data_IF_327782694869
#
_entry.id   IF_327782694869
#
_cell.length_a   1.000
_cell.length_b   1.000
_cell.length_c   1.000
_cell.angle_alpha   90.00
_cell.angle_beta   90.00
_cell.angle_gamma   90.00
#
_symmetry.space_group_name_H-M   'P 1'
#
loop_
_entity.id
_entity.type
_entity.pdbx_description
1 polymer ?
#
# COMPACT_ATOMS: atom_id res chain seq x y z
N UNK A 1 37.23 -22.39 -101.59
CA UNK A 1 38.46 -21.95 -100.85
C UNK A 1 37.66 -20.42 -100.37
N UNK A 2 36.54 -20.27 -99.02
CA UNK A 2 37.48 -20.69 -97.50
C UNK A 2 37.43 -19.14 -97.24
N UNK A 3 36.86 -18.15 -96.44
CA UNK A 3 36.91 -17.20 -95.28
C UNK A 3 35.93 -16.89 -94.12
N UNK A 4 36.03 -17.60 -93.34
CA UNK A 4 35.58 -16.60 -92.22
C UNK A 4 34.23 -16.00 -91.93
N UNK A 5 33.16 -16.80 -91.01
CA UNK A 5 33.37 -16.84 -89.49
C UNK A 5 33.63 -15.54 -89.10
N UNK A 6 32.89 -14.69 -88.05
CA UNK A 6 31.82 -15.00 -86.98
C UNK A 6 31.76 -14.07 -86.53
N UNK A 7 31.04 -14.21 -85.54
CA UNK A 7 31.00 -12.96 -84.47
C UNK A 7 30.16 -11.85 -84.04
N UNK A 8 29.04 -11.28 -84.51
CA UNK A 8 28.19 -10.25 -83.86
C UNK A 8 26.64 -9.99 -83.98
N UNK A 9 26.37 -11.54 -83.38
CA UNK A 9 24.69 -11.18 -83.10
C UNK A 9 24.03 -12.64 -82.00
N UNK A 10 24.96 -12.44 -81.25
CA UNK A 10 24.50 -13.12 -79.92
C UNK A 10 25.38 -12.94 -78.52
N UNK A 11 24.95 -11.69 -78.59
CA UNK A 11 25.13 -11.37 -77.19
C UNK A 11 24.11 -10.27 -76.41
N UNK A 12 23.23 -9.44 -76.93
CA UNK A 12 21.96 -8.65 -77.11
C UNK A 12 20.61 -9.57 -76.61
N UNK A 13 20.59 -10.39 -76.82
CA UNK A 13 19.63 -11.71 -76.46
C UNK A 13 19.09 -11.99 -75.00
N UNK A 14 20.50 -12.24 -74.58
CA UNK A 14 20.68 -13.22 -73.47
C UNK A 14 20.56 -11.92 -72.15
N UNK A 15 21.44 -10.79 -72.65
CA UNK A 15 20.84 -9.88 -71.44
C UNK A 15 19.48 -9.26 -70.68
N UNK A 16 18.72 -9.18 -71.79
CA UNK A 16 17.88 -8.46 -71.39
C UNK A 16 16.56 -9.76 -70.97
N UNK A 17 16.79 -10.47 -70.70
CA UNK A 17 15.81 -11.60 -70.05
C UNK A 17 16.23 -12.10 -68.41
N UNK A 18 17.02 -11.63 -68.24
CA UNK A 18 17.34 -11.82 -66.96
C UNK A 18 16.81 -10.51 -65.76
N UNK A 19 16.77 -9.40 -65.91
CA UNK A 19 16.06 -8.34 -65.27
C UNK A 19 14.81 -8.13 -64.85
N UNK A 20 13.72 -9.07 -65.75
CA UNK A 20 12.52 -9.30 -65.54
C UNK A 20 12.21 -10.24 -64.12
N UNK A 21 13.16 -10.95 -63.97
CA UNK A 21 13.00 -12.37 -62.38
C UNK A 21 13.19 -11.45 -61.03
N UNK A 22 13.34 -9.90 -60.66
CA UNK A 22 13.07 -8.96 -59.61
C UNK A 22 11.77 -8.90 -59.38
N UNK A 23 10.59 -9.88 -58.79
CA UNK A 23 9.82 -10.20 -58.32
C UNK A 23 10.02 -8.91 -56.97
N UNK A 24 9.24 -8.56 -57.30
CA UNK A 24 8.77 -7.33 -55.91
C UNK A 24 8.41 -8.08 -54.87
N UNK A 25 9.66 -8.44 -53.59
CA UNK A 25 9.11 -9.39 -52.79
C UNK A 25 7.62 -8.27 -52.22
N UNK A 26 6.79 -8.48 -51.66
CA UNK A 26 5.89 -7.67 -50.96
C UNK A 26 6.61 -7.30 -49.70
N UNK A 27 6.69 -6.22 -49.32
CA UNK A 27 7.22 -5.58 -48.05
C UNK A 27 6.24 -5.79 -47.48
N UNK A 28 6.68 -6.77 -45.83
CA UNK A 28 5.68 -6.81 -44.99
C UNK A 28 4.84 -5.37 -44.69
N UNK A 29 3.55 -4.89 -44.56
CA UNK A 29 2.97 -3.95 -44.79
C UNK A 29 3.51 -3.24 -43.37
N UNK A 30 3.98 -1.65 -43.10
CA UNK A 30 4.39 -1.43 -42.85
C UNK A 30 3.27 -1.22 -41.50
N UNK A 31 3.62 -1.67 -40.33
CA UNK A 31 2.93 -1.74 -39.18
C UNK A 31 2.07 -0.54 -38.92
N UNK A 32 0.65 -0.20 -38.31
CA UNK A 32 0.58 1.41 -37.88
C UNK A 32 0.86 1.78 -37.09
N UNK A 33 0.89 2.72 -36.18
CA UNK A 33 1.59 3.32 -35.26
C UNK A 33 1.08 2.63 -34.07
N UNK A 34 1.88 2.11 -33.34
CA UNK A 34 1.44 1.40 -31.97
C UNK A 34 0.93 2.21 -31.10
N UNK A 35 -0.41 1.80 -30.78
CA UNK A 35 -1.51 1.88 -29.51
C UNK A 35 -1.09 2.38 -28.23
N UNK A 36 -0.41 3.07 -27.85
CA UNK A 36 -0.06 3.52 -26.63
C UNK A 36 -1.12 3.95 -25.71
N UNK A 37 -2.89 4.49 -25.99
CA UNK A 37 -3.62 4.77 -25.58
C UNK A 37 -4.37 3.83 -24.23
N UNK A 38 -3.92 4.37 -22.94
CA UNK A 38 -4.76 3.31 -21.98
C UNK A 38 -6.70 3.60 -22.18
N UNK A 39 -7.05 2.24 -21.60
CA UNK A 39 -8.29 1.78 -21.64
C UNK A 39 -8.78 2.79 -20.81
N UNK A 40 -10.08 3.64 -20.79
CA UNK A 40 -10.57 3.99 -19.19
C UNK A 40 -12.66 3.51 -19.64
N UNK A 41 -12.83 3.62 -18.16
CA UNK A 41 -13.99 3.13 -17.61
C UNK A 41 -15.33 4.45 -18.32
N UNK A 42 -15.90 4.13 -19.52
CA UNK A 42 -16.66 5.94 -20.05
C UNK A 42 -18.05 5.42 -18.93
N UNK A 43 -18.58 4.90 -18.54
CA UNK A 43 -19.96 5.07 -17.68
C UNK A 43 -19.84 3.50 -16.80
N UNK A 44 -20.50 3.27 -16.05
CA UNK A 44 -21.50 2.71 -15.13
C UNK A 44 -23.05 2.50 -14.91
N UNK A 45 -23.61 1.24 -14.68
CA UNK A 45 -24.98 1.07 -14.65
C UNK A 45 -25.27 0.14 -13.49
N UNK A 46 -25.49 0.45 -11.95
CA UNK A 46 -25.71 2.17 -11.58
C UNK A 46 -24.52 2.45 -11.71
N UNK A 47 -24.77 3.91 -11.61
CA UNK A 47 -23.70 5.04 -11.66
C UNK A 47 -23.15 4.89 -10.19
N UNK A 48 -21.71 5.23 -9.61
CA UNK A 48 -21.37 5.97 -8.46
C UNK A 48 -22.13 6.37 -7.21
N UNK A 49 -22.50 5.92 -6.27
CA UNK A 49 -23.06 6.74 -5.40
C UNK A 49 -24.77 6.24 -5.43
N UNK A 50 -25.35 5.85 -6.94
CA UNK A 50 -26.65 5.00 -6.18
C UNK A 50 -27.21 4.13 -5.42
N UNK A 51 -28.02 4.58 -5.04
CA UNK A 51 -29.11 4.13 -4.33
C UNK A 51 -30.35 3.11 -4.81
N UNK A 52 -31.07 2.21 -4.13
CA UNK A 52 -32.49 1.88 -4.09
C UNK A 52 -32.07 0.78 -5.26
N UNK A 53 -30.92 0.48 -5.42
CA UNK A 53 -30.67 -0.71 -7.04
C UNK A 53 -31.17 -1.70 -6.47
N UNK A 54 -31.93 -2.37 -7.04
CA UNK A 54 -33.13 -3.88 -6.91
C UNK A 54 -31.99 -5.34 -7.28
N UNK A 55 -32.57 -6.11 -6.89
CA UNK A 55 -31.67 -7.45 -6.90
C UNK A 55 -32.31 -8.24 -7.74
N UNK A 56 -31.70 -9.34 -8.41
CA UNK A 56 -30.19 -9.26 -7.99
C UNK A 56 -29.50 -8.23 -8.52
N UNK A 57 -28.51 -7.70 -7.88
CA UNK A 57 -27.43 -6.21 -8.06
C UNK A 57 -26.44 -6.59 -9.62
N UNK A 58 -27.19 -5.86 -10.38
CA UNK A 58 -26.65 -6.10 -11.71
C UNK A 58 -25.93 -5.08 -12.06
N UNK A 59 -24.29 -5.01 -12.24
CA UNK A 59 -23.48 -3.85 -12.72
C UNK A 59 -22.92 -3.94 -13.60
N UNK A 60 -22.58 -2.74 -14.42
CA UNK A 60 -22.50 -2.88 -16.26
C UNK A 60 -21.30 -2.00 -16.58
N UNK A 61 -20.44 -2.33 -16.55
CA UNK A 61 -18.92 -1.47 -16.89
C UNK A 61 -18.75 -0.95 -18.32
N UNK A 62 -18.60 -0.02 -18.74
CA UNK A 62 -18.54 0.65 -20.14
C UNK A 62 -17.36 1.05 -20.66
N UNK A 63 -16.30 -0.10 -20.90
CA UNK A 63 -15.02 0.06 -21.43
C UNK A 63 -14.78 1.00 -22.71
N UNK A 64 -13.51 2.00 -22.99
CA UNK A 64 -13.37 2.77 -24.39
C UNK A 64 -13.33 1.93 -25.64
N UNK A 65 -12.53 0.67 -24.81
CA UNK A 65 -11.75 -0.33 -25.96
C UNK A 65 -12.08 -2.12 -25.84
N UNK A 66 -11.60 -2.79 -26.54
CA UNK A 66 -11.53 -4.12 -26.00
C UNK A 66 -10.30 -4.63 -25.12
N UNK A 67 -10.77 -5.15 -23.71
CA UNK A 67 -10.06 -5.41 -22.74
C UNK A 67 -9.29 -6.76 -22.73
N UNK A 68 -8.09 -7.13 -22.06
CA UNK A 68 -8.05 -8.55 -21.42
C UNK A 68 -8.56 -8.91 -20.38
N UNK A 69 -10.37 -9.52 -20.65
CA UNK A 69 -10.44 -10.08 -19.73
C UNK A 69 -9.98 -10.44 -18.50
N UNK A 70 -9.07 -11.41 -18.40
CA UNK A 70 -8.14 -12.06 -17.72
C UNK A 70 -7.53 -11.09 -16.59
N UNK A 71 -7.00 -10.20 -17.23
CA UNK A 71 -6.57 -9.38 -16.34
C UNK A 71 -7.31 -8.11 -15.29
N UNK A 72 -8.38 -8.26 -16.25
CA UNK A 72 -9.34 -7.27 -14.73
C UNK A 72 -10.05 -8.35 -14.50
N UNK A 73 -10.21 -9.43 -14.69
CA UNK A 73 -11.40 -10.40 -13.68
C UNK A 73 -10.13 -10.49 -12.51
N UNK A 74 -8.49 -10.78 -12.67
CA UNK A 74 -7.51 -10.89 -11.53
C UNK A 74 -7.70 -9.55 -10.70
N UNK A 75 -8.15 -8.25 -11.20
CA UNK A 75 -7.62 -6.75 -10.67
C UNK A 75 -9.16 -6.21 -10.03
N UNK A 76 -10.10 -7.29 -10.21
CA UNK A 76 -11.23 -6.68 -10.32
C UNK A 76 -12.11 -7.02 -8.57
N UNK A 77 -11.85 -6.01 -7.86
CA UNK A 77 -12.45 -6.28 -6.07
C UNK A 77 -14.02 -5.92 -6.22
N UNK A 78 -14.46 -7.05 -5.37
CA UNK A 78 -16.05 -6.48 -4.74
C UNK A 78 -15.87 -6.39 -3.45
N UNK A 79 -16.11 -5.81 -2.97
CA UNK A 79 -16.66 -5.56 -1.37
C UNK A 79 -17.96 -5.17 -0.87
N UNK A 80 -18.98 -5.78 -0.06
CA UNK A 80 -18.65 -6.92 0.52
C UNK A 80 -18.48 -8.27 -0.12
N UNK A 81 -17.85 -9.36 0.01
CA UNK A 81 -17.70 -10.04 -1.41
C UNK A 81 -19.04 -10.83 -1.16
N UNK A 82 -19.22 -11.17 -2.25
CA UNK A 82 -20.86 -11.63 -2.64
C UNK A 82 -20.97 -13.60 -2.51
N UNK A 83 -22.35 -13.74 -1.95
CA UNK A 83 -22.50 -15.53 -1.84
C UNK A 83 -22.43 -15.80 -2.99
N UNK A 84 -22.50 -15.32 -4.53
CA UNK A 84 -22.42 -15.80 -6.01
C UNK A 84 -21.98 -14.40 -6.89
N UNK A 85 -21.53 -15.16 -7.63
CA UNK A 85 -21.04 -13.94 -8.52
C UNK A 85 -20.93 -14.61 -9.88
N UNK A 86 -21.03 -13.67 -10.94
CA UNK A 86 -21.28 -13.92 -12.08
C UNK A 86 -20.99 -13.24 -13.01
N UNK A 87 -19.81 -13.46 -14.25
CA UNK A 87 -19.02 -11.99 -14.76
C UNK A 87 -19.54 -12.67 -16.05
N UNK A 88 -19.92 -11.71 -16.64
CA UNK A 88 -20.00 -12.03 -18.71
C UNK A 88 -19.61 -10.56 -18.94
N UNK A 89 -19.25 -10.97 -20.36
CA UNK A 89 -18.88 -10.08 -21.50
C UNK A 89 -19.47 -10.11 -22.35
N UNK A 90 -19.61 -8.95 -23.19
CA UNK A 90 -20.39 -8.79 -24.62
C UNK A 90 -19.90 -7.47 -24.91
N UNK A 91 -19.84 -7.45 -26.47
CA UNK A 91 -20.30 -6.17 -27.12
C UNK A 91 -21.02 -5.66 -27.09
N UNK A 92 -21.07 -3.97 -27.08
CA UNK A 92 -21.84 -2.75 -26.42
C UNK A 92 -22.04 -1.88 -27.75
N UNK A 93 -22.71 -0.94 -27.58
CA UNK A 93 -22.86 0.52 -28.44
C UNK A 93 -23.00 1.25 -27.11
N UNK A 94 -22.26 2.48 -26.68
CA UNK A 94 -22.73 3.73 -25.91
C UNK A 94 -23.05 4.81 -27.13
N UNK A 95 -23.67 5.50 -26.48
CA UNK A 95 -24.05 6.36 -27.51
C UNK A 95 -23.93 7.87 -26.36
N UNK A 96 -23.18 9.01 -26.96
CA UNK A 96 -23.18 10.28 -26.27
C UNK A 96 -23.27 11.04 -26.82
N UNK A 97 -23.20 12.49 -26.76
CA UNK A 97 -23.17 13.51 -27.53
C UNK A 97 -22.41 13.62 -29.11
N UNK A 98 -21.49 13.03 -29.35
CA UNK A 98 -20.29 12.31 -30.26
C UNK A 98 -20.85 11.62 -31.11
N UNK A 99 -22.02 10.52 -30.81
CA UNK A 99 -22.42 9.72 -31.57
C UNK A 99 -22.21 8.13 -30.29
N UNK A 100 -22.45 6.83 -31.78
CA UNK A 100 -22.51 5.56 -31.24
C UNK A 100 -21.23 5.10 -31.45
N UNK A 101 -20.73 4.50 -30.20
CA UNK A 101 -19.46 3.85 -30.07
C UNK A 101 -19.76 2.21 -29.91
N UNK A 102 -18.87 1.25 -30.29
CA UNK A 102 -18.94 0.64 -29.97
C UNK A 102 -18.11 0.47 -28.63
N UNK A 103 -18.06 -0.73 -27.63
CA UNK A 103 -17.53 -0.89 -26.28
C UNK A 103 -17.76 -2.51 -25.63
N UNK A 104 -16.41 -2.46 -24.93
CA UNK A 104 -16.76 -3.75 -24.40
C UNK A 104 -17.58 -3.79 -23.25
N UNK A 105 -18.19 -4.47 -22.61
CA UNK A 105 -18.98 -4.93 -21.53
C UNK A 105 -18.73 -5.42 -20.52
N UNK A 106 -18.56 -5.01 -19.47
CA UNK A 106 -18.49 -6.33 -18.23
C UNK A 106 -19.70 -6.12 -17.47
N UNK A 107 -20.61 -7.13 -17.20
CA UNK A 107 -21.51 -7.33 -16.97
C UNK A 107 -21.04 -8.24 -15.30
N UNK A 108 -21.06 -7.64 -14.34
CA UNK A 108 -21.17 -8.14 -13.17
C UNK A 108 -22.91 -8.26 -12.47
N UNK A 109 -22.72 -9.67 -12.06
CA UNK A 109 -24.31 -10.27 -11.05
C UNK A 109 -23.88 -10.74 -9.94
N UNK A 110 -24.42 -10.01 -9.01
CA UNK A 110 -24.10 -10.05 -7.24
C UNK A 110 -25.50 -10.59 -6.76
N UNK A 111 -25.50 -11.69 -5.52
CA UNK A 111 -26.63 -12.34 -5.04
C UNK A 111 -26.11 -12.42 -3.28
N UNK A 112 -26.64 -11.91 -3.05
CA UNK A 112 -26.09 -11.46 -1.39
C UNK A 112 -27.07 -11.81 -0.45
N UNK A 113 -27.61 -12.56 0.83
CA UNK A 113 -28.31 -12.93 1.19
C UNK A 113 -28.79 -11.21 2.29
N UNK A 114 -28.45 -9.93 2.33
CA UNK A 114 -28.46 -9.31 2.78
C UNK A 114 -29.07 -8.08 1.92
N UNK A 115 -30.41 -8.60 1.18
CA UNK A 115 -31.25 -7.85 0.50
C UNK A 115 -31.74 -6.32 0.71
N UNK A 116 -31.54 -5.66 1.68
CA UNK A 116 -31.50 -4.55 2.31
C UNK A 116 -30.57 -3.77 3.14
N UNK A 117 -29.26 -4.47 3.08
CA UNK A 117 -28.37 -3.75 3.68
C UNK A 117 -27.78 -1.97 3.54
N UNK A 118 -27.88 -1.25 4.48
CA UNK A 118 -27.23 0.40 3.82
C UNK A 118 -25.98 0.35 3.56
N UNK A 119 -25.31 -0.84 3.60
CA UNK A 119 -23.51 -1.17 3.70
C UNK A 119 -23.15 -0.79 2.50
N UNK A 120 -22.43 0.08 1.88
CA UNK A 120 -22.44 0.08 0.41
C UNK A 120 -21.63 -1.24 -0.21
N UNK A 121 -22.00 -1.75 -1.47
CA UNK A 121 -21.37 -2.22 -2.53
C UNK A 121 -20.53 -1.75 -3.08
N UNK A 122 -18.90 -1.92 -2.96
CA UNK A 122 -17.86 -1.24 -4.04
C UNK A 122 -17.45 -2.41 -4.97
N UNK A 123 -17.47 -1.74 -6.26
CA UNK A 123 -16.85 -2.86 -7.24
C UNK A 123 -15.65 -2.06 -8.12
N UNK A 124 -14.19 -2.67 -7.65
CA UNK A 124 -13.11 -1.75 -8.17
C UNK A 124 -12.67 -2.36 -9.06
N UNK A 125 -12.48 -1.78 -10.23
CA UNK A 125 -11.15 -2.16 -11.23
C UNK A 125 -9.85 -1.46 -11.19
N UNK A 126 -9.01 -2.32 -11.11
CA UNK A 126 -7.91 -1.89 -10.23
C UNK A 126 -6.89 -1.70 -11.92
N UNK A 127 -5.72 -0.72 -11.20
CA UNK A 127 -4.91 -0.40 -12.03
C UNK A 127 -3.90 -0.85 -13.42
N UNK A 128 -4.01 -2.91 -12.55
CA UNK A 128 -3.84 -3.73 -13.22
C UNK A 128 -4.45 -4.21 -14.40
N UNK A 129 -5.76 -3.61 -14.97
CA UNK A 129 -6.55 -4.10 -15.87
C UNK A 129 -5.70 -3.69 -16.94
N UNK A 130 -5.42 -4.40 -17.74
CA UNK A 130 -5.16 -4.00 -19.09
C UNK A 130 -6.16 -3.96 -20.56
N UNK A 131 -6.02 -3.44 -21.75
CA UNK A 131 -6.32 -3.80 -23.08
C UNK A 131 -5.85 -4.74 -23.82
N UNK A 132 -6.26 -5.17 -24.58
CA UNK A 132 -5.22 -6.36 -25.87
C UNK A 132 -4.21 -5.87 -26.21
N UNK A 133 -3.47 -4.41 -26.07
CA UNK A 133 -2.27 -4.25 -26.54
C UNK A 133 -1.19 -4.26 -25.27
N UNK A 134 -1.74 -4.96 -23.96
CA UNK A 134 -0.91 -4.43 -22.90
C UNK A 134 -1.05 -2.91 -22.22
N UNK A 135 -1.72 -2.30 -22.20
CA UNK A 135 -1.81 -0.83 -21.89
C UNK A 135 -2.88 -0.79 -20.71
N UNK A 136 -2.23 -0.57 -19.35
CA UNK A 136 -3.18 -0.54 -18.27
C UNK A 136 -3.66 0.68 -18.39
N UNK A 137 -5.04 0.28 -17.81
CA UNK A 137 -5.88 1.75 -17.08
C UNK A 137 -5.19 2.30 -16.31
N UNK A 138 -5.38 4.05 -16.06
CA UNK A 138 -4.53 4.91 -15.97
C UNK A 138 -4.64 5.05 -14.70
N UNK A 139 -5.68 4.88 -13.30
CA UNK A 139 -5.94 4.66 -12.35
C UNK A 139 -6.92 4.14 -12.15
N UNK A 140 -7.34 3.10 -10.94
CA UNK A 140 -8.07 2.46 -10.58
C UNK A 140 -9.43 3.27 -10.35
N UNK A 141 -10.93 2.33 -11.07
CA UNK A 141 -11.85 2.90 -11.17
C UNK A 141 -12.76 1.96 -9.89
N UNK A 142 -13.41 2.76 -9.07
CA UNK A 142 -14.53 2.40 -8.36
C UNK A 142 -15.35 2.94 -8.01
N UNK A 143 -16.48 2.67 -8.10
CA UNK A 143 -18.06 2.56 -7.81
C UNK A 143 -18.57 2.22 -6.44
N UNK A 144 -19.26 3.05 -5.87
CA UNK A 144 -20.34 2.30 -4.91
C UNK A 144 -21.73 2.38 -4.89
N UNK A 145 -22.36 1.36 -4.55
CA UNK A 145 -24.08 1.92 -4.78
C UNK A 145 -24.53 1.17 -3.47
N UNK A 146 -26.18 1.03 -3.20
CA UNK A 146 -26.37 0.02 -2.36
C UNK A 146 -28.39 -0.16 -2.41
N UNK A 147 -28.42 -1.19 -2.09
CA UNK A 147 -29.81 -1.80 -2.18
C UNK A 147 -30.88 -1.00 -1.35
N UNK A 148 -30.13 -0.18 -0.64
CA UNK A 148 -30.57 0.35 0.63
C UNK A 148 -31.53 1.80 0.19
N UNK A 149 -32.69 2.15 0.72
CA UNK A 149 -33.34 2.67 0.15
C UNK A 149 -32.81 5.01 0.38
N UNK A 150 -31.56 4.90 0.85
CA UNK A 150 -30.69 6.04 2.07
C UNK A 150 -29.90 6.11 0.67
N UNK A 151 -29.54 7.67 0.67
CA UNK A 151 -27.90 7.78 -0.20
C UNK A 151 -27.00 7.55 0.64
N UNK A 152 -25.64 6.90 -0.10
CA UNK A 152 -24.61 6.88 0.70
C UNK A 152 -23.98 8.17 1.21
N UNK A 153 -23.30 8.11 2.46
CA UNK A 153 -22.42 8.66 2.71
C UNK A 153 -21.29 9.83 2.27
N UNK A 154 -21.36 10.76 1.98
CA UNK A 154 -20.44 11.95 1.49
C UNK A 154 -18.67 12.31 1.75
N UNK A 155 -18.93 11.61 2.25
CA UNK A 155 -16.93 11.65 3.35
C UNK A 155 -15.93 10.94 1.86
N UNK A 156 -15.20 11.29 1.78
CA UNK A 156 -14.34 11.33 0.77
C UNK A 156 -12.66 11.54 1.39
N UNK A 157 -11.97 10.21 1.33
CA UNK A 157 -10.68 10.44 1.50
C UNK A 157 -9.22 9.50 0.43
N UNK A 158 -8.83 10.94 -0.14
CA UNK A 158 -7.35 10.49 -1.08
C UNK A 158 -6.37 10.37 -0.26
N UNK A 159 -5.72 9.25 -1.00
CA UNK A 159 -3.99 8.86 0.11
C UNK A 159 -3.24 8.70 -1.29
N UNK A 160 -2.23 8.58 -0.36
CA UNK A 160 -0.45 7.91 -1.15
C UNK A 160 -0.78 6.91 -0.31
N UNK A 161 0.00 5.46 -1.08
CA UNK A 161 1.11 4.75 -0.37
C UNK A 161 2.45 4.70 -0.99
N UNK A 162 3.10 4.95 0.37
CA UNK A 162 4.61 4.91 -0.07
C UNK A 162 5.53 3.80 0.15
N UNK A 163 6.79 4.06 -0.26
CA UNK A 163 7.55 2.96 0.41
C UNK A 163 7.37 1.34 0.04
N UNK A 164 5.90 1.00 -0.86
CA UNK A 164 6.13 -0.17 -1.18
C UNK A 164 6.71 -1.12 -2.59
N UNK A 165 7.71 -0.20 -2.69
CA UNK A 165 8.95 -0.28 -3.92
C UNK A 165 8.22 0.36 -5.41
N UNK A 166 9.20 0.66 -6.04
CA UNK A 166 8.16 1.14 -7.55
C UNK A 166 7.60 -0.25 -7.89
N UNK A 167 6.42 -0.51 -8.19
CA UNK A 167 6.40 -1.15 -9.29
C UNK A 167 7.01 -2.12 -10.07
N UNK A 168 7.56 -3.08 -9.84
CA UNK A 168 8.85 -3.27 -10.35
C UNK A 168 8.32 -3.40 -11.84
N UNK A 169 9.08 -2.69 -12.96
CA UNK A 169 8.87 -2.60 -14.08
C UNK A 169 9.17 -3.79 -14.89
N UNK A 170 8.01 -4.20 -15.38
CA UNK A 170 7.85 -5.92 -16.11
C UNK A 170 7.52 -6.94 -15.70
N UNK A 171 6.88 -7.12 -14.35
CA UNK A 171 5.67 -8.50 -14.22
C UNK A 171 5.11 -7.65 -13.46
N UNK A 172 3.73 -8.41 -13.23
CA UNK A 172 2.32 -7.66 -12.69
C UNK A 172 2.50 -6.83 -12.00
N UNK A 173 1.63 -5.20 -12.51
CA UNK A 173 1.34 -4.98 -11.35
C UNK A 173 0.69 -5.20 -10.14
N UNK A 174 1.59 -5.36 -9.40
CA UNK A 174 0.94 -6.10 -7.82
C UNK A 174 -0.10 -4.83 -6.99
N UNK A 175 -1.70 -5.26 -7.23
CA UNK A 175 -2.14 -3.90 -6.55
C UNK A 175 -1.93 -3.67 -5.40
N UNK A 176 -1.60 -2.70 -4.89
CA UNK A 176 -1.88 -2.50 -3.23
C UNK A 176 -3.14 -2.67 -3.02
N UNK A 177 -3.82 -3.00 -2.42
CA UNK A 177 -5.13 -3.13 -1.50
C UNK A 177 -4.98 -2.23 -0.27
N UNK A 178 -6.19 -1.18 -0.27
CA UNK A 178 -6.56 -0.46 0.63
C UNK A 178 -7.73 -0.65 1.46
N UNK A 179 -7.74 -0.89 2.22
CA UNK A 179 -9.08 -1.01 3.22
C UNK A 179 -9.22 -0.38 4.50
N UNK A 180 -10.89 0.06 4.68
CA UNK A 180 -11.14 1.67 5.81
C UNK A 180 -11.45 0.93 6.54
N UNK A 181 -11.60 1.15 7.58
CA UNK A 181 -12.30 0.41 8.53
C UNK A 181 -12.67 1.47 9.81
N UNK A 182 -14.39 1.14 10.26
CA UNK A 182 -14.82 2.16 11.59
C UNK A 182 -14.01 1.81 12.45
N UNK A 183 -14.03 3.28 13.04
CA UNK A 183 -13.35 2.84 14.63
C UNK A 183 -14.69 3.54 15.36
N UNK A 184 -15.27 2.90 16.33
CA UNK A 184 -16.79 3.20 17.38
C UNK A 184 -16.01 4.42 18.17
N UNK A 185 -16.92 5.28 18.29
CA UNK A 185 -16.75 5.90 19.33
C UNK A 185 -15.85 6.00 20.78
N UNK A 186 -16.64 4.79 21.25
CA UNK A 186 -15.60 4.23 22.83
C UNK A 186 -14.81 3.75 22.55
N UNK A 187 -14.21 3.68 21.28
CA UNK A 187 -12.53 3.29 21.18
C UNK A 187 -11.77 4.30 20.40
N UNK A 188 -12.22 5.57 20.84
CA UNK A 188 -11.40 6.87 19.85
C UNK A 188 -10.95 7.29 20.89
N UNK A 189 -10.34 6.61 22.13
CA UNK A 189 -9.13 7.57 22.96
C UNK A 189 -8.37 6.47 23.49
N UNK A 190 -7.92 5.53 23.35
CA UNK A 190 -6.93 5.01 23.38
C UNK A 190 -5.63 4.83 22.29
N UNK A 191 -4.66 5.65 23.17
CA UNK A 191 -3.18 6.40 22.29
C UNK A 191 -2.02 5.00 21.76
N UNK A 192 -2.83 3.48 22.55
CA UNK A 192 -1.89 2.62 22.63
C UNK A 192 -2.64 1.40 21.42
N UNK A 193 -2.15 1.55 20.44
CA UNK A 193 -1.21 0.93 20.08
C UNK A 193 0.09 0.96 18.92
N UNK A 194 1.33 1.55 19.03
CA UNK A 194 2.06 1.46 18.06
C UNK A 194 2.85 0.12 18.14
N UNK A 195 2.62 -0.93 18.32
CA UNK A 195 3.24 -1.97 18.67
C UNK A 195 2.50 -3.20 17.56
N UNK A 196 3.41 -4.27 16.96
CA UNK A 196 3.34 -4.74 15.76
C UNK A 196 1.96 -5.25 14.94
N UNK A 197 1.81 -6.11 13.93
CA UNK A 197 1.08 -6.46 13.26
C UNK A 197 0.28 -7.42 14.26
N UNK A 198 0.36 -7.71 15.14
CA UNK A 198 -0.38 -8.93 15.64
C UNK A 198 -1.27 -8.51 17.35
N UNK A 199 -0.53 -7.16 17.68
CA UNK A 199 -0.95 -6.85 18.98
C UNK A 199 -1.97 -5.58 18.81
N UNK A 200 -1.66 -4.89 17.91
CA UNK A 200 -2.30 -3.41 17.58
C UNK A 200 -3.74 -3.80 17.26
N UNK A 201 -4.63 -4.51 17.46
CA UNK A 201 -6.07 -4.99 17.40
C UNK A 201 -6.36 -5.24 15.45
N UNK A 202 -5.70 -6.23 15.51
CA UNK A 202 -6.97 -6.64 14.48
C UNK A 202 -8.26 -5.76 14.52
N UNK A 203 -8.88 -4.77 13.68
CA UNK A 203 -10.40 -4.43 13.63
C UNK A 203 -11.09 -5.80 13.60
N UNK A 204 -11.52 -6.02 14.42
CA UNK A 204 -12.41 -7.82 14.74
C UNK A 204 -13.53 -7.86 14.03
N UNK A 205 -13.97 -6.59 13.01
CA UNK A 205 -15.37 -6.14 12.22
C UNK A 205 -14.10 -6.01 10.97
N UNK A 206 -14.94 -6.66 9.79
CA UNK A 206 -14.62 -6.83 8.16
C UNK A 206 -14.51 -5.23 8.11
N UNK A 207 -13.45 -4.98 7.01
CA UNK A 207 -13.72 -3.75 6.41
C UNK A 207 -15.00 -2.89 6.29
N UNK A 208 -15.36 -1.45 6.65
CA UNK A 208 -16.38 -0.89 6.05
C UNK A 208 -16.21 -0.64 4.40
N UNK A 209 -14.77 -0.42 3.59
CA UNK A 209 -14.69 0.18 2.12
C UNK A 209 -13.52 -0.87 1.55
N UNK A 210 -13.28 -1.07 0.76
CA UNK A 210 -11.82 -1.98 0.09
C UNK A 210 -11.63 -0.78 -1.39
N UNK A 211 -10.74 -0.57 -1.65
CA UNK A 211 -10.36 -0.15 -2.68
C UNK A 211 -8.69 -0.44 -2.89
N UNK A 212 -8.42 -0.21 -3.99
CA UNK A 212 -7.11 -0.44 -4.69
C UNK A 212 -6.06 0.83 -4.75
N UNK A 213 -4.98 0.96 -4.43
CA UNK A 213 -4.21 2.41 -5.44
C UNK A 213 -3.48 1.95 -6.87
N UNK A 214 -3.46 2.69 -6.97
CA UNK A 214 -3.01 3.22 -8.32
C UNK A 214 -1.67 2.86 -8.66
N UNK A 215 -0.84 2.72 -9.54
CA UNK A 215 0.79 2.78 -10.06
C UNK A 215 2.01 3.78 -9.60
N UNK A 216 1.09 5.04 -9.27
CA UNK A 216 1.80 6.31 -8.57
C UNK A 216 1.88 6.18 -7.12
N UNK A 217 0.72 4.65 -6.09
CA UNK A 217 0.40 4.09 -5.00
C UNK A 217 -0.94 5.54 -4.66
N UNK A 218 -1.51 6.46 -5.48
CA UNK A 218 -2.32 6.79 -5.10
C UNK A 218 -3.65 6.48 -5.15
N UNK A 219 -4.48 6.37 -4.09
CA UNK A 219 -5.97 5.70 -3.71
C UNK A 219 -6.92 6.95 -3.35
N UNK A 220 -8.55 6.54 -3.44
CA UNK A 220 -9.35 7.09 -3.12
C UNK A 220 -10.65 6.55 -2.93
N UNK A 221 -10.96 6.52 -1.20
CA UNK A 221 -12.54 6.08 -0.82
C UNK A 221 -13.34 7.43 -1.14
N UNK A 222 -14.53 6.49 -1.79
CA UNK A 222 -15.68 7.87 -1.62
C UNK A 222 -16.57 7.09 -1.19
N UNK A 223 -17.75 7.76 -0.35
CA UNK A 223 -18.80 7.23 0.01
C UNK A 223 -18.79 6.70 2.28
N UNK A 224 -17.15 7.75 2.15
CA UNK A 224 -17.28 6.53 3.61
C UNK A 224 -17.79 7.90 4.66
N UNK A 225 -18.51 6.85 5.69
CA UNK A 225 -19.00 7.60 6.83
C UNK A 225 -18.23 9.17 7.00
N UNK A 226 -18.85 10.41 7.67
CA UNK A 226 -18.44 11.44 8.04
C UNK A 226 -18.94 10.96 9.69
N UNK A 227 -18.88 12.66 10.45
CA UNK A 227 -18.54 12.09 12.17
C UNK A 227 -19.71 11.96 12.69
N UNK A 228 -19.69 10.90 13.83
CA UNK A 228 -18.92 10.80 14.68
C UNK A 228 -18.19 9.38 14.59
N UNK A 229 -18.10 9.20 13.41
CA UNK A 229 -17.39 7.64 12.81
C UNK A 229 -15.77 7.90 12.62
N UNK A 230 -15.17 7.39 12.69
CA UNK A 230 -13.88 7.41 12.46
C UNK A 230 -13.57 6.23 11.56
N UNK A 231 -12.34 6.82 10.90
CA UNK A 231 -11.89 5.67 10.18
C UNK A 231 -10.51 5.41 10.18
N UNK A 232 -10.13 4.13 10.25
CA UNK A 232 -8.36 4.22 10.22
C UNK A 232 -8.44 2.80 8.96
N UNK A 233 -6.94 3.59 8.59
CA UNK A 233 -6.47 2.68 6.83
C UNK A 233 -6.07 1.30 7.23
N UNK A 234 -5.96 0.10 7.00
CA UNK A 234 -4.89 -0.52 6.05
C UNK A 234 -4.42 -0.51 5.08
N UNK A 235 -3.14 -0.57 4.52
CA UNK A 235 -2.64 -1.37 3.40
C UNK A 235 -1.94 -2.05 2.87
N UNK A 236 -2.09 -3.23 2.09
CA UNK A 236 -1.03 -4.32 1.99
C UNK A 236 -1.01 -4.20 0.59
N UNK A 237 0.40 -5.13 -0.08
CA UNK A 237 1.25 -5.45 -1.22
C UNK A 237 0.63 -7.51 -1.18
N UNK A 238 -0.81 -7.57 -1.91
CA UNK A 238 -0.79 -8.94 -1.76
C UNK A 238 -0.02 -9.69 -3.25
N UNK A 239 1.03 -9.91 -2.34
CA UNK A 239 2.53 -10.85 -3.60
C UNK A 239 2.07 -11.71 -4.43
N UNK A 240 1.27 -12.50 -2.83
CA UNK A 240 1.23 -14.09 -3.73
C UNK A 240 -1.18 -13.88 -4.25
N UNK A 241 -1.24 -12.99 -3.91
CA UNK A 241 -2.77 -13.09 -4.60
C UNK A 241 -3.81 -13.83 -3.66
N UNK A 242 -3.49 -14.14 -2.66
CA UNK A 242 -4.37 -14.41 -1.44
C UNK A 242 -5.88 -13.61 -1.00
N UNK A 243 -5.49 -12.44 -1.25
CA UNK A 243 -6.35 -11.33 -0.58
C UNK A 243 -6.11 -11.30 0.68
N UNK A 244 -5.36 -12.13 1.43
CA UNK A 244 -4.61 -11.82 3.09
C UNK A 244 -3.86 -10.83 2.56
N UNK A 245 -3.25 -10.50 3.90
CA UNK A 245 -2.06 -9.78 5.07
C UNK A 245 -1.20 -10.74 5.09
N UNK A 246 -0.19 -10.90 4.73
CA UNK A 246 1.27 -11.86 5.57
C UNK A 246 2.16 -10.38 5.51
N UNK A 247 2.53 -10.15 7.14
CA UNK A 247 3.55 -9.28 7.75
C UNK A 247 4.50 -9.62 7.22
N UNK A 248 5.02 -11.07 7.04
CA UNK A 248 6.54 -11.81 7.10
C UNK A 248 7.07 -11.35 5.79
N UNK A 249 5.93 -11.35 5.03
CA UNK A 249 6.68 -11.33 3.35
C UNK A 249 6.33 -9.97 2.38
N UNK A 250 5.02 -9.91 2.95
CA UNK A 250 4.37 -8.45 2.54
C UNK A 250 4.61 -6.92 2.93
N UNK A 251 4.64 -6.39 2.00
CA UNK A 251 4.66 -4.75 2.41
C UNK A 251 3.40 -4.50 2.91
N UNK A 252 3.41 -3.81 4.02
CA UNK A 252 2.03 -3.11 4.79
C UNK A 252 2.17 -1.98 5.44
N UNK A 253 1.39 -0.80 5.30
CA UNK A 253 0.93 0.11 6.25
C UNK A 253 -0.11 0.27 6.74
N UNK A 254 -0.30 1.15 8.27
CA UNK A 254 -1.57 1.67 8.75
C UNK A 254 -1.43 3.09 9.00
N UNK A 255 -2.62 3.78 8.79
CA UNK A 255 -2.89 5.13 9.07
C UNK A 255 -3.31 5.13 10.92
N UNK A 256 -3.23 6.47 11.07
CA UNK A 256 -3.62 6.99 12.35
C UNK A 256 -5.59 7.04 12.16
N UNK A 257 -6.03 7.17 13.37
CA UNK A 257 -7.46 7.25 13.08
C UNK A 257 -7.82 8.47 12.52
N UNK A 258 -8.52 9.08 11.52
CA UNK A 258 -8.69 9.68 10.71
C UNK A 258 -10.12 10.40 11.33
N UNK A 259 -10.29 11.66 11.64
CA UNK A 259 -11.87 12.39 11.51
C UNK A 259 -12.13 12.83 9.92
N UNK A 260 -12.94 12.33 9.29
CA UNK A 260 -13.41 13.03 8.09
C UNK A 260 -14.13 14.26 8.00
N UNK A 261 -14.23 15.12 7.03
CA UNK A 261 -15.07 16.36 6.87
C UNK A 261 -15.49 15.96 5.33
N UNK A 262 -16.65 16.69 4.97
CA UNK A 262 -17.25 16.65 3.46
C UNK A 262 -16.41 17.49 2.48
N UNK A 263 -15.08 18.21 2.80
CA UNK A 263 -14.11 18.86 1.87
C UNK A 263 -13.55 18.04 1.25
N UNK A 264 -13.38 16.89 2.04
CA UNK A 264 -12.15 16.20 1.52
C UNK A 264 -10.88 15.85 2.60
N UNK A 265 -10.40 14.83 3.19
CA UNK A 265 -9.22 14.62 3.27
C UNK A 265 -8.05 13.84 3.13
N UNK A 266 -6.99 14.11 3.19
CA UNK A 266 -6.12 13.50 2.74
C UNK A 266 -5.30 13.05 3.66
N UNK A 267 -4.46 11.86 3.03
CA UNK A 267 -3.39 10.79 4.36
C UNK A 267 -2.36 10.40 3.59
N UNK A 268 -0.93 10.41 3.88
CA UNK A 268 0.14 9.53 3.18
C UNK A 268 0.27 8.52 4.13
N UNK A 269 0.44 6.82 3.53
CA UNK A 269 1.02 5.67 4.67
C UNK A 269 1.89 5.13 4.09
N UNK A 270 3.13 5.01 4.82
CA UNK A 270 4.34 4.38 3.98
C UNK A 270 3.80 3.02 4.61
N UNK A 271 4.27 1.97 3.46
CA UNK A 271 4.43 1.10 3.53
C UNK A 271 5.91 0.21 4.34
N UNK A 272 5.79 -0.15 4.80
CA UNK A 272 6.70 -1.05 5.64
C UNK A 272 6.73 -2.82 5.28
N UNK A 273 7.78 -3.72 5.29
CA UNK A 273 8.01 -5.13 5.40
C UNK A 273 8.70 -5.97 6.30
N UNK A 274 8.54 -6.86 7.10
CA UNK A 274 9.39 -7.46 8.48
C UNK A 274 10.93 -6.87 8.21
N UNK A 275 11.84 -6.76 6.83
CA UNK A 275 12.67 -6.22 6.90
C UNK A 275 13.20 -4.59 6.46
N UNK A 276 12.16 -3.69 6.84
CA UNK A 276 12.24 -2.57 6.71
C UNK A 276 12.72 -1.96 8.13
N UNK A 277 13.55 -1.12 7.84
CA UNK A 277 15.27 -0.81 9.20
C UNK A 277 13.97 0.22 10.14
N UNK A 278 14.06 0.12 11.04
CA UNK A 278 13.63 1.09 12.16
C UNK A 278 14.48 1.85 12.68
N UNK A 279 14.01 2.84 12.88
CA UNK A 279 14.73 4.30 13.88
C UNK A 279 14.30 4.69 14.98
N UNK A 280 15.28 4.81 16.28
CA UNK A 280 15.39 5.35 17.35
C UNK A 280 15.89 6.24 17.75
N UNK A 281 15.59 7.06 18.37
CA UNK A 281 16.06 8.50 18.44
C UNK A 281 15.80 9.14 19.93
N UNK A 282 15.99 10.19 21.05
CA UNK A 282 15.82 10.47 22.11
C UNK A 282 16.47 11.67 22.55
N UNK A 283 16.36 12.33 23.53
CA UNK A 283 17.47 12.98 23.89
C UNK A 283 18.02 12.63 25.45
N UNK A 284 18.79 13.01 26.07
CA UNK A 284 19.34 12.89 27.06
C UNK A 284 19.61 13.97 28.11
N UNK A 285 19.22 14.07 28.83
CA UNK A 285 18.71 15.28 29.83
C UNK A 285 19.92 15.53 31.39
N UNK A 286 21.31 14.69 30.80
CA UNK A 286 22.01 15.22 32.28
C UNK A 286 22.96 16.17 31.56
N UNK A 287 23.58 16.59 32.87
CA UNK A 287 24.37 17.12 32.48
C UNK A 287 26.02 17.21 31.44
N UNK A 288 26.45 17.72 30.64
CA UNK A 288 27.12 17.03 29.76
C UNK A 288 26.87 16.16 28.95
N UNK A 289 26.01 16.21 28.34
CA UNK A 289 25.05 14.72 27.49
C UNK A 289 26.08 14.21 26.57
N UNK A 290 26.85 14.85 25.73
CA UNK A 290 28.01 14.83 24.93
C UNK A 290 29.33 14.37 25.15
N UNK A 291 29.14 13.72 27.15
CA UNK A 291 30.27 13.60 27.37
C UNK A 291 29.86 11.54 27.83
N UNK A 292 28.47 11.55 27.07
CA UNK A 292 27.99 10.00 27.76
C UNK A 292 28.02 8.98 26.62
N UNK A 293 27.95 7.66 26.81
CA UNK A 293 27.64 7.00 25.60
C UNK A 293 26.23 6.29 25.67
N UNK A 294 25.13 6.13 24.32
CA UNK A 294 24.35 5.62 24.30
C UNK A 294 24.29 4.74 24.02
N UNK A 295 24.20 2.94 24.51
CA UNK A 295 24.17 1.87 23.97
C UNK A 295 22.80 1.60 23.51
N UNK A 296 22.98 0.34 22.60
CA UNK A 296 21.38 -0.16 21.90
C UNK A 296 22.12 -1.50 21.36
N UNK A 297 21.81 -2.29 22.02
CA UNK A 297 21.52 -3.97 22.34
C UNK A 297 20.51 -4.38 22.02
N UNK A 298 20.26 -5.67 20.76
CA UNK A 298 19.28 -6.89 21.01
C UNK A 298 18.95 -7.10 22.10
N UNK A 299 17.75 -7.62 22.85
CA UNK A 299 17.74 -8.46 23.77
C UNK A 299 18.46 -9.23 23.92
N UNK A 300 19.22 -9.91 24.92
CA UNK A 300 19.99 -11.34 25.43
C UNK A 300 21.16 -10.85 24.38
N UNK A 301 21.36 -10.33 23.41
CA UNK A 301 23.30 -10.24 22.51
C UNK A 301 23.50 -9.00 23.06
N UNK A 302 23.99 -8.91 23.76
CA UNK A 302 25.04 -7.34 23.91
C UNK A 302 26.79 -7.30 22.84
N UNK A 303 27.10 -8.61 22.57
CA UNK A 303 27.91 -8.33 21.09
C UNK A 303 27.85 -8.04 20.28
N UNK A 304 26.23 -7.81 19.47
CA UNK A 304 25.78 -6.64 18.33
C UNK A 304 25.85 -5.56 19.49
N UNK A 305 26.02 -4.40 20.14
CA UNK A 305 25.41 -3.34 20.40
C UNK A 305 26.44 -1.93 19.72
N UNK A 306 24.82 -1.47 19.19
CA UNK A 306 25.24 -0.45 18.65
C UNK A 306 25.50 0.97 19.53
N UNK A 307 26.51 1.81 19.25
CA UNK A 307 27.26 3.02 19.99
C UNK A 307 27.08 3.93 19.72
N UNK A 308 26.79 4.98 19.80
CA UNK A 308 26.62 6.76 19.71
C UNK A 308 26.70 7.58 21.26
N UNK A 309 27.29 8.70 20.61
CA UNK A 309 26.99 9.95 21.65
C UNK A 309 26.70 10.84 21.45
N UNK A 310 25.17 11.00 22.56
CA UNK A 310 24.60 12.18 22.46
C UNK A 310 25.52 13.56 21.83
N UNK A 311 24.84 14.60 21.13
CA UNK A 311 25.37 16.26 20.83
C UNK A 311 25.35 16.56 22.29
N UNK A 312 25.31 18.17 21.77
CA UNK A 312 25.65 19.13 23.04
C UNK A 312 23.97 19.24 23.48
N UNK A 313 23.01 18.98 22.64
CA UNK A 313 21.50 19.07 23.51
C UNK A 313 21.33 17.57 23.70
N UNK A 314 22.38 17.06 23.84
CA UNK A 314 21.68 15.51 24.23
C UNK A 314 21.35 14.52 23.33
N UNK A 315 20.88 15.18 21.69
CA UNK A 315 19.89 14.46 21.22
C UNK A 315 20.72 13.21 20.21
N UNK A 316 20.31 12.11 20.68
CA UNK A 316 21.19 11.41 20.00
C UNK A 316 20.10 9.76 19.04
N UNK A 317 21.10 9.23 17.85
CA UNK A 317 20.16 8.44 17.21
C UNK A 317 20.84 7.16 16.63
N UNK A 318 19.57 6.45 16.59
CA UNK A 318 19.79 5.03 15.77
C UNK A 318 19.57 4.96 14.83
N UNK A 319 19.65 4.48 13.85
CA UNK A 319 18.96 4.31 12.36
C UNK A 319 19.33 2.91 11.20
N UNK A 320 18.82 2.22 10.59
CA UNK A 320 18.74 0.67 10.28
C UNK A 320 18.98 -0.92 11.12
N UNK A 321 18.04 -0.13 12.26
CA UNK A 321 17.88 -0.93 13.37
C UNK A 321 17.01 -2.16 12.62
N UNK A 322 16.63 -3.61 12.79
CA UNK A 322 16.18 -4.47 12.58
C UNK A 322 14.53 -4.46 13.65
N UNK A 323 13.84 -5.07 13.70
CA UNK A 323 12.78 -5.55 14.44
C UNK A 323 13.15 -6.35 15.43
N UNK A 324 12.50 -6.16 16.77
CA UNK A 324 12.88 -6.71 17.82
C UNK A 324 12.85 -5.82 18.90
N UNK A 325 13.37 -6.56 20.31
CA UNK A 325 13.40 -6.27 21.68
C UNK A 325 14.78 -5.74 21.56
N UNK A 326 15.01 -4.21 21.86
CA UNK A 326 16.52 -3.63 22.45
C UNK A 326 16.82 -3.33 23.99
N UNK A 327 17.93 -3.70 24.54
CA UNK A 327 18.17 -2.59 25.57
C UNK A 327 18.92 -1.68 25.43
N UNK A 328 18.27 -0.45 25.60
CA UNK A 328 18.93 0.67 25.53
C UNK A 328 19.46 1.16 27.06
N UNK A 329 20.80 1.63 26.78
CA UNK A 329 21.79 1.88 28.06
C UNK A 329 22.43 3.22 27.97
N UNK A 330 22.21 3.71 28.79
CA UNK A 330 22.77 4.92 28.77
C UNK A 330 24.03 5.08 30.07
N UNK A 331 25.07 5.50 29.61
CA UNK A 331 26.76 5.04 30.29
C UNK A 331 27.33 5.79 30.32
N UNK A 332 28.20 6.77 31.52
CA UNK A 332 28.99 7.45 31.62
C UNK A 332 30.34 7.04 31.65
N UNK A 333 31.57 7.03 30.67
CA UNK A 333 32.86 6.40 30.90
C UNK A 333 32.95 6.50 32.48
N UNK A 334 34.05 5.82 33.03
CA UNK A 334 34.98 5.67 34.00
C UNK A 334 35.71 6.56 34.13
N UNK A 335 35.50 7.50 35.65
CA UNK A 335 36.32 8.26 35.94
C UNK A 335 37.88 8.05 35.60
N UNK A 336 38.83 8.22 34.94
CA UNK A 336 40.07 7.99 35.15
C UNK A 336 41.09 7.29 33.74
N UNK A 337 40.59 7.30 32.65
CA UNK A 337 40.90 6.70 31.46
C UNK A 337 41.95 4.86 31.55
N UNK A 338 41.01 4.31 32.72
CA UNK A 338 41.84 3.03 32.64
C UNK A 338 40.99 2.24 31.65
N UNK A 339 41.97 1.47 31.22
CA UNK A 339 41.16 0.77 30.34
C UNK A 339 40.41 -0.59 30.62
N UNK A 340 40.50 -0.84 32.66
CA UNK A 340 40.02 -1.56 32.91
C UNK A 340 38.84 -1.03 33.97
N UNK A 341 38.40 0.19 33.67
CA UNK A 341 37.10 0.39 34.59
C UNK A 341 36.04 0.63 33.61
N UNK A 342 34.88 0.21 34.25
CA UNK A 342 33.40 -0.84 33.56
C UNK A 342 33.13 0.88 33.89
N UNK A 343 31.99 1.39 32.57
CA UNK A 343 31.36 2.11 32.59
C UNK A 343 30.16 2.50 33.35
N UNK A 344 29.93 3.45 34.12
CA UNK A 344 28.26 3.58 35.18
C UNK A 344 27.43 3.83 34.37
N UNK A 345 26.53 2.63 34.05
CA UNK A 345 25.23 2.51 33.62
C UNK A 345 23.96 3.69 34.42
N UNK A 346 23.47 4.75 33.86
CA UNK A 346 22.87 5.80 34.19
C UNK A 346 21.40 5.43 34.50
N UNK A 347 21.08 4.83 33.00
CA UNK A 347 19.72 4.20 32.81
C UNK A 347 19.57 3.43 31.98
N UNK A 348 18.35 2.01 32.05
CA UNK A 348 18.26 1.24 31.25
C UNK A 348 16.33 0.59 30.99
N UNK A 349 16.60 0.85 29.30
CA UNK A 349 15.46 0.90 28.90
C UNK A 349 15.31 -0.37 27.85
N UNK A 350 14.09 -1.18 28.23
CA UNK A 350 13.51 -2.07 27.25
C UNK A 350 12.82 -1.40 26.26
N UNK A 351 12.86 -1.62 25.04
CA UNK A 351 12.21 -1.01 23.91
C UNK A 351 12.04 -2.14 22.55
N UNK A 352 10.79 -2.13 22.43
CA UNK A 352 10.21 -2.75 21.45
C UNK A 352 10.06 -2.58 20.14
N UNK A 353 10.80 -2.15 18.87
CA UNK A 353 10.71 -1.91 17.65
C UNK A 353 9.84 -2.46 16.96
N UNK A 354 8.68 -2.13 16.13
CA UNK A 354 8.14 -2.76 14.75
C UNK A 354 9.11 -2.06 13.51
N UNK A 355 8.72 -3.03 12.41
CA UNK A 355 9.50 -3.24 11.50
C UNK A 355 9.26 -1.84 10.35
N UNK A 356 10.19 -0.85 10.68
CA UNK A 356 10.04 0.55 9.76
C UNK A 356 9.63 1.60 10.84
N UNK A 357 9.62 1.17 12.05
CA UNK A 357 9.36 2.07 13.06
C UNK A 357 10.40 2.90 13.25
N UNK A 358 9.82 4.35 13.63
CA UNK A 358 10.31 6.09 13.94
C UNK A 358 10.19 6.06 15.60
N UNK A 359 10.62 5.73 15.99
CA UNK A 359 10.44 5.94 17.85
C UNK A 359 10.76 7.19 17.90
N UNK A 360 10.58 8.17 18.59
CA UNK A 360 11.09 9.02 19.14
C UNK A 360 11.15 9.15 20.55
N UNK A 361 11.58 8.82 21.52
CA UNK A 361 11.63 8.66 22.91
C UNK A 361 11.19 9.83 23.35
N UNK A 362 10.56 10.01 24.75
CA UNK A 362 10.76 11.25 25.73
C UNK A 362 12.07 11.69 26.57
N UNK A 363 12.27 12.92 26.81
CA UNK A 363 13.14 13.38 27.24
C UNK A 363 14.17 12.19 28.28
N UNK A 364 15.08 11.43 28.79
CA UNK A 364 15.36 10.66 29.27
C UNK A 364 16.67 11.15 30.53
N UNK A 365 16.52 11.33 31.43
CA UNK A 365 17.28 11.98 32.88
C UNK A 365 17.34 11.14 33.85
N UNK A 366 17.72 11.56 34.74
CA UNK A 366 17.59 11.61 36.56
C UNK A 366 16.49 11.93 36.78
N UNK A 367 16.37 10.65 37.75
CA UNK A 367 14.62 10.47 38.29
C UNK A 367 14.54 12.32 38.65
N UNK A 368 13.06 12.28 38.60
CA UNK A 368 13.44 14.56 39.42
C UNK A 368 13.35 13.77 40.77
N UNK A 369 13.80 14.46 41.78
CA UNK A 369 14.05 14.82 42.89
C UNK A 369 12.70 15.27 43.64
N UNK A 370 11.97 14.25 44.13
CA UNK A 370 10.44 14.81 44.25
C UNK A 370 9.29 14.21 43.96
N UNK A 371 9.42 13.03 43.37
CA UNK A 371 7.88 12.10 42.88
C UNK A 371 8.54 10.52 43.33
N UNK A 372 8.73 10.53 44.60
CA UNK A 372 9.00 8.79 45.15
C UNK A 372 7.34 9.01 45.43
N UNK A 373 6.49 7.85 44.56
CA UNK A 373 5.05 7.58 44.83
C UNK A 373 5.61 6.55 46.09
N UNK A 374 4.62 6.80 47.72
CA UNK A 374 5.21 6.29 48.60
C UNK A 374 4.99 4.70 48.67
N UNK A 375 6.53 4.15 48.67
CA UNK A 375 6.57 3.07 49.20
C UNK A 375 6.81 2.92 50.76
N UNK A 376 5.66 2.42 51.54
CA UNK A 376 6.17 2.85 52.69
C UNK A 376 7.09 1.20 53.11
N UNK A 377 8.25 1.57 54.10
CA UNK A 377 8.85 0.10 54.12
C UNK A 377 8.28 -0.99 55.17
N UNK A 378 7.29 -2.13 54.79
CA UNK A 378 6.96 -2.91 56.17
C UNK A 378 8.25 -3.54 56.60
N UNK A 379 8.49 -3.41 57.77
CA UNK A 379 9.27 -4.76 58.38
C UNK A 379 10.32 -3.76 59.09
N UNK A 380 9.82 -3.15 60.07
CA UNK A 380 10.55 -3.22 61.86
C UNK A 380 9.54 -3.70 62.73
N UNK A 381 9.65 -5.18 63.35
CA UNK A 381 9.30 -5.84 64.35
C UNK A 381 9.49 -5.04 65.59
N UNK A 382 8.78 -4.74 66.34
CA UNK A 382 8.61 -4.03 67.90
C UNK A 382 9.35 -4.45 69.15
N UNK A 383 10.71 -4.01 69.24
CA UNK A 383 11.11 -4.67 70.42
C UNK A 383 10.11 -4.82 71.65
N UNK A 384 9.99 -5.79 71.88
CA UNK A 384 9.29 -6.08 73.44
C UNK A 384 10.73 -6.00 74.44
N UNK A 385 10.36 -4.60 75.44
CA UNK A 385 10.77 -4.03 76.59
C UNK A 385 9.91 -5.63 77.24
N UNK A 386 10.72 -6.39 78.25
CA UNK A 386 10.50 -6.63 79.96
C UNK A 386 11.99 -6.65 80.18
#
# INVERSE_FOLDING_TARGET
>A
MAARLARTRTILAAGAALVLLHCAQPAPPPGGPVDDTAPSILATDPPDGAFGVSYPLVTTFYFSEKMNKRSVERDLRIYPEPDFLTIEWEEGTLTDENGVHTVELLHITLDRDDRRSQRPTMITVGGGSEDRRKNAIEAPHAIAFTSGQTPLPAGRLAGTAEGAGKQRTGRDPVSITVEAYLVPPENQGTPEDSGTPEDSGTPETAPYAVTSAGRDGGFLFRHLPLDPERVRLRLYRDDDQDGELNGETEFYGFSDTLALSEEGDSVTIRMVNAESPAELSGVALWASPESLSVELAPAGDSLEAETTSPDSTGAFSFVKLTAGTYELRILRPAAGGAADSTAEILDIRSIDLAPGERRALPGIGPPEPGRDGGVTPEGQEPQVKE
#
